data_IF_879757664063
#
_entry.id   IF_879757664063
#
_cell.length_a   1.000
_cell.length_b   1.000
_cell.length_c   1.000
_cell.angle_alpha   90.00
_cell.angle_beta   90.00
_cell.angle_gamma   90.00
#
_symmetry.space_group_name_H-M   'P 1'
#
loop_
_entity.id
_entity.type
_entity.pdbx_description
1 polymer ?
#
# COMPACT_ATOMS: atom_id res chain seq x y z
N UNK A 1 -47.17 33.65 -54.31
CA UNK A 1 -48.10 33.77 -53.43
C UNK A 1 -47.12 34.74 -52.68
N UNK A 2 -46.86 35.59 -52.36
CA UNK A 2 -46.25 36.12 -50.83
C UNK A 2 -47.15 36.33 -49.70
N UNK A 3 -46.54 35.27 -48.48
CA UNK A 3 -46.87 35.88 -47.25
C UNK A 3 -45.64 35.90 -46.20
N UNK A 4 -45.07 36.36 -45.75
CA UNK A 4 -44.49 37.61 -44.81
C UNK A 4 -44.07 37.20 -43.20
N UNK A 5 -43.05 37.36 -42.94
CA UNK A 5 -42.32 37.75 -41.98
C UNK A 5 -43.20 37.51 -40.46
N UNK A 6 -42.47 37.21 -39.44
CA UNK A 6 -42.19 37.32 -38.05
C UNK A 6 -41.06 36.74 -37.59
N UNK A 7 -40.24 37.35 -36.72
CA UNK A 7 -38.75 36.76 -36.37
C UNK A 7 -39.12 36.45 -34.91
N UNK A 8 -38.63 35.65 -33.94
CA UNK A 8 -38.03 35.08 -33.33
C UNK A 8 -38.58 34.68 -31.77
N UNK A 9 -38.25 33.51 -31.06
CA UNK A 9 -37.92 33.57 -29.87
C UNK A 9 -37.13 32.51 -29.44
N UNK A 10 -35.71 33.59 -28.81
CA UNK A 10 -34.26 33.24 -27.57
C UNK A 10 -35.53 32.12 -26.75
N UNK A 11 -34.21 31.05 -26.95
CA UNK A 11 -34.69 30.17 -25.26
C UNK A 11 -33.18 29.63 -25.24
N UNK A 12 -32.54 30.93 -23.86
CA UNK A 12 -31.38 30.47 -23.92
C UNK A 12 -30.96 29.29 -23.06
N UNK A 13 -29.82 28.26 -23.46
CA UNK A 13 -29.53 27.31 -22.91
C UNK A 13 -28.27 27.25 -21.77
N UNK A 14 -28.38 27.14 -20.40
CA UNK A 14 -26.93 27.46 -19.81
C UNK A 14 -26.54 26.28 -20.00
N UNK A 15 -25.49 26.59 -20.02
CA UNK A 15 -24.07 25.72 -20.11
C UNK A 15 -23.64 25.04 -18.59
N UNK A 16 -23.97 23.79 -18.33
CA UNK A 16 -23.48 23.50 -17.03
C UNK A 16 -21.96 23.14 -17.06
N UNK A 17 -21.27 23.78 -16.27
CA UNK A 17 -19.95 23.17 -16.58
C UNK A 17 -19.71 22.30 -15.34
N UNK A 18 -19.50 20.74 -15.34
CA UNK A 18 -19.06 20.08 -14.72
C UNK A 18 -18.29 19.91 -14.65
N UNK A 19 -17.84 20.39 -13.04
CA UNK A 19 -16.14 20.33 -12.34
C UNK A 19 -16.32 18.63 -12.20
N UNK A 20 -15.31 17.80 -12.87
CA UNK A 20 -15.49 16.03 -12.75
C UNK A 20 -14.43 16.35 -11.50
N UNK A 21 -15.10 16.43 -10.18
CA UNK A 21 -14.32 15.86 -8.72
C UNK A 21 -13.87 14.47 -9.10
N UNK A 22 -12.86 14.02 -9.24
CA UNK A 22 -12.14 12.48 -9.01
C UNK A 22 -12.03 12.09 -7.63
N UNK A 23 -13.25 11.79 -7.43
CA UNK A 23 -12.77 11.08 -5.64
C UNK A 23 -11.98 10.19 -6.06
N UNK A 24 -11.16 10.08 -5.86
CA UNK A 24 -9.88 9.00 -5.40
C UNK A 24 -10.48 7.98 -4.33
N UNK A 25 -11.59 7.17 -4.43
CA UNK A 25 -11.91 6.01 -4.23
C UNK A 25 -10.61 5.38 -3.21
N UNK A 26 -10.24 5.94 -2.05
CA UNK A 26 -9.38 4.63 -1.53
C UNK A 26 -10.64 3.13 -0.93
N UNK A 27 -9.84 2.64 -1.29
CA UNK A 27 -9.86 0.89 -1.79
C UNK A 27 -9.70 0.79 -0.27
N UNK A 28 -11.12 1.08 0.23
CA UNK A 28 -11.53 0.26 1.24
C UNK A 28 -10.83 -1.39 1.90
N UNK A 29 -9.67 -1.53 2.45
CA UNK A 29 -9.52 -2.75 2.70
C UNK A 29 -10.02 -3.83 3.13
N UNK A 30 -10.64 -4.95 2.19
CA UNK A 30 -11.26 -5.61 3.07
C UNK A 30 -11.09 -5.97 4.86
N UNK A 31 -12.29 -5.95 5.31
CA UNK A 31 -12.56 -6.27 6.53
C UNK A 31 -12.00 -8.06 6.51
N UNK A 32 -11.08 -7.86 7.29
CA UNK A 32 -10.90 -9.78 7.43
C UNK A 32 -11.85 -10.28 8.37
N UNK A 33 -12.73 -11.30 7.85
CA UNK A 33 -13.31 -11.78 9.15
C UNK A 33 -13.01 -11.92 10.82
N UNK A 34 -14.11 -12.07 11.43
CA UNK A 34 -13.79 -11.98 12.93
C UNK A 34 -13.17 -13.33 13.15
N UNK A 35 -11.62 -13.66 13.79
CA UNK A 35 -11.10 -14.54 13.75
C UNK A 35 -10.26 -14.95 13.13
N UNK A 36 -10.20 -14.53 11.44
CA UNK A 36 -8.98 -14.23 11.00
C UNK A 36 -7.79 -13.97 11.55
N UNK A 37 -6.49 -14.45 10.77
CA UNK A 37 -5.43 -14.10 10.85
C UNK A 37 -5.22 -12.49 10.36
N UNK A 38 -4.50 -11.59 11.05
CA UNK A 38 -4.00 -10.35 10.51
C UNK A 38 -2.50 -9.69 10.96
N UNK A 39 -2.60 -8.79 10.22
CA UNK A 39 -0.73 -8.05 10.32
C UNK A 39 -0.89 -6.86 10.25
N UNK A 40 -0.45 -6.07 11.66
CA UNK A 40 -0.02 -4.81 11.83
C UNK A 40 0.90 -4.40 10.43
N UNK A 41 1.21 -3.45 9.72
CA UNK A 41 2.43 -3.75 8.79
C UNK A 41 2.73 -2.32 8.67
N UNK A 42 4.00 -1.63 9.45
CA UNK A 42 4.66 -0.44 9.11
C UNK A 42 6.40 -0.56 8.33
N UNK A 43 6.59 0.19 8.42
CA UNK A 43 7.85 0.22 7.55
C UNK A 43 9.01 1.70 7.99
N UNK A 44 9.70 1.17 8.19
CA UNK A 44 11.05 2.16 8.87
C UNK A 44 12.70 2.41 8.24
N UNK A 45 13.22 2.41 8.72
CA UNK A 45 14.88 2.45 8.30
C UNK A 45 15.52 1.56 9.42
N UNK A 46 15.03 0.95 10.74
CA UNK A 46 15.48 0.97 11.42
C UNK A 46 14.39 -0.03 12.26
N UNK A 47 15.13 -1.48 13.21
CA UNK A 47 14.65 -2.19 14.08
C UNK A 47 15.58 -2.19 15.90
N UNK A 48 14.97 -1.46 16.54
CA UNK A 48 15.68 -1.45 17.50
C UNK A 48 14.73 -2.11 19.10
N UNK A 49 15.58 -2.93 19.35
CA UNK A 49 14.74 -3.47 20.80
C UNK A 49 12.81 -3.99 20.10
N UNK A 50 13.21 -4.53 18.97
CA UNK A 50 11.38 -5.20 18.49
C UNK A 50 10.31 -3.86 18.15
N UNK A 51 11.00 -2.77 18.64
CA UNK A 51 10.33 -1.82 18.16
C UNK A 51 11.02 -1.06 16.53
N UNK A 52 9.92 -0.48 15.75
CA UNK A 52 10.04 0.00 14.15
C UNK A 52 11.17 1.41 14.13
N UNK A 53 12.51 1.93 13.85
CA UNK A 53 12.65 3.19 13.89
C UNK A 53 12.67 3.32 12.03
N UNK A 54 12.46 5.20 12.59
CA UNK A 54 12.38 5.91 11.30
C UNK A 54 11.36 5.94 10.35
N UNK A 55 9.82 5.35 11.32
CA UNK A 55 8.82 4.89 10.49
C UNK A 55 8.70 6.35 9.48
N UNK A 56 8.02 5.90 8.05
CA UNK A 56 7.69 6.77 7.11
C UNK A 56 7.27 6.21 5.68
N UNK A 57 6.65 6.80 5.23
CA UNK A 57 6.13 6.67 3.44
C UNK A 57 6.81 6.55 2.55
N UNK A 58 8.00 7.70 2.35
CA UNK A 58 9.12 8.33 1.93
C UNK A 58 10.42 7.68 2.23
N UNK A 59 10.96 7.08 1.45
CA UNK A 59 12.64 7.19 1.99
C UNK A 59 13.83 7.79 0.73
N UNK A 60 14.58 8.74 1.29
CA UNK A 60 15.94 8.81 0.62
C UNK A 60 16.90 8.50 1.92
N UNK A 61 17.42 7.20 0.99
CA UNK A 61 18.45 6.72 1.18
C UNK A 61 19.63 6.69 0.17
N UNK A 62 21.02 5.84 0.86
CA UNK A 62 22.04 5.90 0.14
C UNK A 62 21.81 4.66 -0.61
N UNK A 63 22.73 3.96 -1.53
CA UNK A 63 22.65 2.57 -2.19
C UNK A 63 22.84 1.67 -1.06
N UNK A 64 22.40 0.41 -0.95
CA UNK A 64 22.85 -0.27 0.01
C UNK A 64 21.82 -0.01 1.62
N UNK A 65 21.19 0.52 1.72
CA UNK A 65 20.42 0.98 2.88
C UNK A 65 19.46 -0.25 3.10
N UNK A 66 19.14 -0.51 4.09
CA UNK A 66 17.92 -1.34 4.47
C UNK A 66 16.69 -0.32 4.93
N UNK A 67 15.47 -1.26 3.96
CA UNK A 67 14.38 -0.80 4.72
C UNK A 67 13.26 -1.90 5.48
N UNK A 68 13.07 -1.84 6.71
CA UNK A 68 12.74 -2.75 7.25
C UNK A 68 10.95 -2.58 7.37
N UNK A 69 10.52 -3.49 6.83
CA UNK A 69 8.52 -3.95 7.20
C UNK A 69 8.65 -4.87 8.87
N UNK A 70 8.49 -3.96 9.52
CA UNK A 70 8.16 -4.40 11.13
C UNK A 70 6.38 -4.86 10.57
N UNK A 71 6.40 -5.86 11.45
CA UNK A 71 4.99 -6.66 11.14
C UNK A 71 4.40 -7.21 12.68
N UNK A 72 3.33 -6.83 13.38
CA UNK A 72 3.02 -7.78 14.19
C UNK A 72 1.50 -8.47 13.47
N UNK A 73 1.51 -9.79 14.01
CA UNK A 73 0.56 -10.91 13.69
C UNK A 73 0.12 -11.54 14.66
N UNK A 74 -1.14 -11.18 14.74
CA UNK A 74 -2.12 -11.91 15.41
C UNK A 74 -3.22 -12.82 14.53
N UNK A 75 -3.77 -14.50 15.63
CA UNK A 75 -4.17 -15.14 14.75
C UNK A 75 -3.80 -16.17 13.81
N UNK A 76 -2.53 -16.27 14.78
CA UNK A 76 -1.30 -17.10 13.12
C UNK A 76 -0.41 -17.73 14.09
N UNK A 77 -0.73 -18.37 15.54
CA UNK A 77 0.12 -18.74 15.82
C UNK A 77 0.96 -20.25 15.62
N UNK A 78 2.13 -20.44 15.67
CA UNK A 78 2.55 -21.83 15.05
C UNK A 78 2.72 -22.08 13.52
N UNK A 79 2.54 -20.94 12.54
CA UNK A 79 2.71 -20.89 11.46
C UNK A 79 4.02 -20.35 10.51
N UNK A 80 3.80 -20.38 9.56
CA UNK A 80 4.69 -19.65 9.10
C UNK A 80 4.51 -18.27 8.05
N UNK A 81 4.43 -16.89 7.76
CA UNK A 81 4.11 -15.77 7.29
C UNK A 81 5.41 -15.36 6.23
N UNK A 82 4.80 -14.83 5.07
CA UNK A 82 6.00 -14.54 4.38
C UNK A 82 5.47 -12.70 4.30
N UNK A 83 6.56 -12.16 3.95
CA UNK A 83 6.56 -10.39 3.79
C UNK A 83 7.25 -10.77 1.96
N UNK A 84 6.32 -10.18 1.37
CA UNK A 84 6.55 -10.00 0.03
C UNK A 84 7.26 -8.54 -0.05
N UNK A 85 8.01 -8.06 -0.90
CA UNK A 85 8.21 -6.60 -1.46
C UNK A 85 8.16 -7.04 -2.61
N UNK A 86 7.13 -6.16 -3.49
CA UNK A 86 6.62 -5.74 -5.12
C UNK A 86 7.46 -4.21 -5.72
N UNK A 87 7.72 -4.49 -6.85
CA UNK A 87 7.84 -3.30 -7.58
C UNK A 87 7.70 -4.00 -9.12
N UNK A 88 6.54 -3.54 -9.32
CA UNK A 88 5.69 -3.99 -10.83
C UNK A 88 6.06 -5.54 -11.14
N UNK A 89 7.01 -5.75 -12.21
CA UNK A 89 7.30 -6.95 -11.63
C UNK A 89 8.37 -7.77 -10.95
N UNK A 90 9.27 -6.97 -10.13
CA UNK A 90 10.04 -7.20 -9.12
C UNK A 90 9.30 -7.52 -7.86
N UNK A 91 9.62 -9.27 -7.31
CA UNK A 91 9.11 -9.36 -6.30
C UNK A 91 10.66 -10.17 -5.17
N UNK A 92 10.18 -9.37 -4.11
CA UNK A 92 11.38 -10.18 -3.12
C UNK A 92 10.87 -10.61 -1.64
N UNK A 93 10.72 -12.18 -1.51
CA UNK A 93 9.85 -12.83 -0.18
C UNK A 93 10.54 -13.34 0.86
N UNK A 94 10.47 -13.17 1.80
CA UNK A 94 11.22 -13.57 3.51
C UNK A 94 9.94 -14.25 4.07
N UNK A 95 10.54 -15.26 4.49
CA UNK A 95 9.75 -16.32 5.21
C UNK A 95 10.04 -16.15 6.72
N UNK A 96 9.09 -15.96 7.95
CA UNK A 96 8.86 -15.56 9.31
C UNK A 96 8.29 -16.59 10.00
N UNK A 97 8.72 -17.15 11.29
CA UNK A 97 8.11 -17.60 11.76
C UNK A 97 7.46 -17.26 12.86
N UNK A 98 6.50 -17.66 12.98
CA UNK A 98 5.34 -16.89 14.07
C UNK A 98 5.00 -17.75 15.31
N UNK A 99 6.05 -18.24 16.19
CA UNK A 99 5.52 -19.09 16.94
C UNK A 99 4.65 -19.19 17.92
N UNK A 100 3.76 -17.88 18.33
CA UNK A 100 2.92 -17.30 19.37
C UNK A 100 1.91 -16.59 18.29
N UNK A 101 1.16 -16.19 19.28
CA UNK A 101 -0.17 -15.00 19.10
C UNK A 101 -0.43 -14.34 20.19
N UNK A 102 -0.33 -13.14 19.95
CA UNK A 102 0.51 -11.50 19.05
C UNK A 102 1.62 -12.39 18.97
N UNK A 103 2.58 -12.18 17.90
CA UNK A 103 4.24 -11.86 17.33
C UNK A 103 4.54 -10.62 16.89
N UNK A 104 5.92 -10.21 16.98
CA UNK A 104 6.41 -9.13 16.18
C UNK A 104 7.45 -9.62 15.34
N UNK A 105 7.45 -9.57 14.36
CA UNK A 105 8.68 -9.85 13.48
C UNK A 105 8.92 -8.90 12.41
N UNK A 106 10.43 -9.18 11.85
CA UNK A 106 10.61 -8.08 10.69
C UNK A 106 11.22 -8.60 9.64
N UNK A 107 10.92 -7.93 8.46
CA UNK A 107 12.13 -8.57 7.54
C UNK A 107 12.33 -7.60 6.63
N UNK A 108 13.51 -7.11 5.91
CA UNK A 108 13.98 -6.29 5.56
C UNK A 108 14.10 -6.15 3.96
N UNK A 109 14.53 -5.67 3.04
CA UNK A 109 15.16 -5.69 1.87
C UNK A 109 16.45 -4.37 1.75
N UNK A 110 17.25 -4.62 0.91
CA UNK A 110 18.44 -3.99 1.10
C UNK A 110 18.31 -2.98 -0.75
N UNK A 111 17.87 -1.76 -0.55
CA UNK A 111 17.71 -1.20 -1.73
C UNK A 111 18.94 -0.42 -2.62
N UNK A 112 19.42 -1.22 -3.85
CA UNK A 112 19.95 -0.78 -4.72
C UNK A 112 19.61 0.24 -6.10
N UNK A 113 21.13 1.27 -6.52
CA UNK A 113 20.80 1.96 -7.33
C UNK A 113 20.02 1.33 -8.47
N UNK A 114 18.95 1.62 -9.11
CA UNK A 114 17.38 0.52 -10.05
C UNK A 114 16.36 0.37 -9.04
N UNK A 115 16.30 0.52 -8.17
CA UNK A 115 15.07 0.61 -7.11
C UNK A 115 14.09 1.31 -6.68
N UNK A 116 14.47 2.40 -7.01
CA UNK A 116 13.65 4.17 -6.85
C UNK A 116 12.62 3.55 -6.93
N UNK A 117 11.62 4.00 -6.33
CA UNK A 117 9.91 4.31 -6.72
C UNK A 117 9.11 3.97 -5.70
N UNK A 118 8.20 3.46 -6.37
CA UNK A 118 6.82 3.14 -5.37
C UNK A 118 7.07 1.50 -5.04
N UNK A 119 7.03 0.84 -3.64
CA UNK A 119 6.99 -0.26 -3.27
C UNK A 119 5.39 -0.38 -2.42
N UNK A 120 5.23 -2.06 -2.55
CA UNK A 120 4.85 -2.40 -1.66
C UNK A 120 5.48 -3.38 -0.43
N UNK A 121 5.18 -3.84 0.27
CA UNK A 121 5.58 -4.68 1.26
C UNK A 121 4.04 -5.56 2.08
N UNK A 122 3.98 -7.00 1.36
CA UNK A 122 2.25 -7.61 1.99
C UNK A 122 3.02 -8.53 3.05
N UNK A 123 2.15 -8.45 3.52
CA UNK A 123 2.23 -9.97 4.42
C UNK A 123 1.31 -10.93 4.10
N UNK A 124 1.67 -12.61 3.92
CA UNK A 124 0.98 -13.05 3.41
C UNK A 124 1.32 -14.46 4.48
N UNK A 125 -0.27 -14.98 4.43
CA UNK A 125 -0.48 -16.00 5.86
C UNK A 125 0.00 -17.79 5.26
N UNK A 126 0.08 -18.74 5.92
CA UNK A 126 0.42 -19.73 5.62
C UNK A 126 -0.75 -20.35 4.23
N UNK A 127 -1.91 -20.22 4.25
CA UNK A 127 -3.08 -20.13 3.01
C UNK A 127 -2.91 -19.09 2.43
N UNK A 128 -2.09 -18.35 2.35
CA UNK A 128 -1.65 -17.53 0.99
C UNK A 128 -3.01 -16.24 1.28
N UNK A 129 -3.19 -16.12 2.22
CA UNK A 129 -4.41 -14.65 2.31
C UNK A 129 -3.12 -13.86 2.61
N UNK A 130 -3.70 -12.69 2.60
CA UNK A 130 -3.12 -11.30 2.34
C UNK A 130 -3.40 -10.98 4.21
N UNK A 131 -2.60 -10.69 4.77
CA UNK A 131 -2.76 -10.67 6.17
C UNK A 131 -2.87 -9.24 6.60
N UNK A 132 -1.93 -8.25 5.99
CA UNK A 132 -1.32 -6.77 5.97
C UNK A 132 -0.48 -6.05 4.95
N UNK A 133 -0.76 -5.27 4.89
CA UNK A 133 0.52 -4.41 3.49
C UNK A 133 0.39 -3.16 3.85
N UNK A 134 1.60 -2.56 3.54
CA UNK A 134 2.14 -1.16 3.53
C UNK A 134 2.85 -0.73 1.45
N UNK A 135 2.48 0.60 1.75
CA UNK A 135 2.83 0.87 0.44
C UNK A 135 4.18 2.02 0.74
N UNK A 136 4.96 2.01 0.56
CA UNK A 136 6.12 3.27 0.09
C UNK A 136 7.00 3.35 -0.99
N UNK A 137 7.38 4.91 -0.79
CA UNK A 137 8.63 5.11 -2.41
C UNK A 137 9.87 5.56 -1.70
N UNK A 138 10.89 4.75 -2.39
CA UNK A 138 12.28 5.02 -2.19
C UNK A 138 13.01 5.80 -3.38
N UNK A 139 14.22 6.70 -2.89
CA UNK A 139 14.82 7.46 -3.72
C UNK A 139 16.03 7.62 -3.48
N UNK A 140 17.13 6.86 -4.41
CA UNK A 140 18.53 6.78 -3.70
C UNK A 140 19.47 8.32 -4.25
N UNK A 141 20.32 8.13 -2.83
CA UNK A 141 20.45 9.33 -3.16
C UNK A 141 22.69 8.85 -3.85
#
# INVERSE_FOLDING_TARGET
MRLKRLLPLLVAVPLVLALAFVARAQAAKPKAPAGAATAEVKVGTGIEKMELQGEAKTFTVAAGAKIHVWTKVTGAADTTIAVVFTKGEKTSRQELKVPRSPYRTHAYRTFRKGDEGAWTAKVVGADGAELGTAAFTVAIQ
#
